data_IF_096341885395
#
_entry.id   IF_096341885395
#
_cell.length_a   1.000
_cell.length_b   1.000
_cell.length_c   1.000
_cell.angle_alpha   90.00
_cell.angle_beta   90.00
_cell.angle_gamma   90.00
#
_symmetry.space_group_name_H-M   'P 1'
#
loop_
_entity.id
_entity.type
_entity.pdbx_description
1 polymer ?
#
# COMPACT_ATOMS: atom_id res chain seq x y z
N UNK A 1 -3.25 11.89 -20.67
CA UNK A 1 -2.93 9.97 -19.88
C UNK A 1 -3.24 10.45 -18.87
N UNK A 2 -3.28 9.25 -17.83
CA UNK A 2 -3.89 8.90 -16.39
C UNK A 2 -2.90 8.04 -16.05
N UNK A 3 -2.41 8.66 -14.69
CA UNK A 3 -1.52 8.44 -13.58
C UNK A 3 -2.03 7.78 -12.40
N UNK A 4 -2.21 7.03 -12.07
CA UNK A 4 -2.36 6.42 -10.47
C UNK A 4 -1.31 6.71 -9.24
N UNK A 5 -1.49 7.09 -8.20
CA UNK A 5 -0.35 7.38 -7.04
C UNK A 5 -0.86 6.78 -6.17
N UNK A 6 0.45 6.12 -5.74
CA UNK A 6 0.05 5.91 -4.24
C UNK A 6 1.10 6.48 -3.07
N UNK A 7 0.90 6.60 -2.15
CA UNK A 7 1.65 6.89 -0.94
C UNK A 7 2.15 6.27 0.19
N UNK A 8 3.01 6.05 0.69
CA UNK A 8 2.93 5.27 1.87
C UNK A 8 2.76 6.05 3.35
N UNK A 9 3.22 4.88 4.13
CA UNK A 9 2.69 5.85 5.60
C UNK A 9 3.64 6.73 5.61
N UNK A 10 5.03 6.66 5.90
CA UNK A 10 6.43 7.33 5.71
C UNK A 10 6.00 8.63 5.38
N UNK A 11 5.38 8.82 4.37
CA UNK A 11 4.89 9.85 3.12
C UNK A 11 4.20 11.03 3.66
N UNK A 12 3.35 10.26 4.72
CA UNK A 12 1.72 11.13 5.02
C UNK A 12 2.11 11.03 6.69
N UNK A 13 3.23 11.33 7.01
CA UNK A 13 3.31 10.72 8.46
C UNK A 13 2.72 12.18 9.49
N UNK A 14 2.99 13.42 8.58
CA UNK A 14 2.89 14.58 9.28
C UNK A 14 2.29 15.98 8.17
N UNK A 15 1.65 16.48 8.52
CA UNK A 15 1.23 18.17 7.40
C UNK A 15 2.58 18.25 6.88
N UNK A 16 3.75 18.21 6.91
CA UNK A 16 4.61 18.63 6.15
C UNK A 16 5.43 17.62 5.60
N UNK A 17 4.94 16.56 5.31
CA UNK A 17 4.78 15.05 4.62
C UNK A 17 3.68 15.29 3.56
N UNK A 18 2.61 15.79 4.25
CA UNK A 18 1.29 15.55 3.25
C UNK A 18 1.39 16.85 2.24
N UNK A 19 2.27 18.07 2.76
CA UNK A 19 2.37 19.13 1.78
C UNK A 19 3.45 18.82 0.74
N UNK A 20 4.55 18.07 0.83
CA UNK A 20 5.29 17.27 0.13
C UNK A 20 4.41 16.60 -1.24
N UNK A 21 3.70 15.56 -0.94
CA UNK A 21 2.92 14.81 -1.35
C UNK A 21 1.81 15.35 -2.17
N UNK A 22 1.18 16.51 -1.83
CA UNK A 22 0.43 17.65 -2.52
C UNK A 22 0.76 17.65 -3.44
N UNK A 23 2.45 18.82 -3.08
CA UNK A 23 3.07 19.08 -4.61
C UNK A 23 3.73 18.24 -5.74
N UNK A 24 3.81 16.99 -5.33
CA UNK A 24 3.94 16.18 -6.50
C UNK A 24 2.81 15.63 -7.27
N UNK A 25 1.43 15.48 -6.31
CA UNK A 25 0.33 15.14 -7.17
C UNK A 25 0.13 16.28 -7.86
N UNK A 26 0.11 17.72 -7.71
CA UNK A 26 -0.76 18.80 -8.27
C UNK A 26 0.92 19.08 -9.67
N UNK A 27 1.76 19.01 -9.07
CA UNK A 27 2.75 18.91 -10.18
C UNK A 27 2.68 18.40 -11.66
N UNK A 28 1.99 17.00 -11.56
CA UNK A 28 1.52 16.52 -12.80
C UNK A 28 0.12 16.44 -12.65
N UNK A 29 -0.92 16.98 -13.94
CA UNK A 29 -1.97 16.95 -14.05
C UNK A 29 -2.47 15.42 -14.40
N UNK A 30 -1.82 14.54 -14.84
CA UNK A 30 -1.91 13.23 -15.26
C UNK A 30 -1.80 12.31 -13.67
N UNK A 31 -1.57 12.44 -12.45
CA UNK A 31 -2.16 12.28 -10.95
C UNK A 31 -3.50 12.66 -10.89
N UNK A 32 -4.55 12.13 -11.54
CA UNK A 32 -5.72 12.02 -10.80
C UNK A 32 -6.19 11.28 -9.83
N UNK A 33 -6.12 10.04 -9.47
CA UNK A 33 -6.43 9.34 -9.12
C UNK A 33 -5.11 8.63 -7.63
N UNK A 34 -5.39 9.21 -6.32
CA UNK A 34 -4.36 8.88 -5.08
C UNK A 34 -4.90 8.14 -4.18
N UNK A 35 -4.21 7.04 -4.19
CA UNK A 35 -4.04 5.99 -3.06
C UNK A 35 -3.07 5.95 -1.79
N UNK A 36 -4.03 7.01 -0.76
CA UNK A 36 -3.04 6.56 0.72
C UNK A 36 -3.42 5.87 1.38
N UNK A 37 -2.31 5.69 2.20
CA UNK A 37 -2.13 4.78 3.02
C UNK A 37 -2.57 5.30 4.24
N UNK A 38 -2.47 4.91 5.83
CA UNK A 38 -2.78 5.05 7.07
C UNK A 38 -1.08 6.21 7.37
N UNK A 39 -1.35 7.30 8.12
CA UNK A 39 0.17 7.90 8.59
C UNK A 39 0.95 6.63 9.36
N UNK A 40 2.17 7.02 8.81
CA UNK A 40 3.51 6.23 9.21
C UNK A 40 3.77 7.03 10.73
N UNK A 41 4.97 6.39 10.73
CA UNK A 41 6.09 6.94 12.01
C UNK A 41 6.67 8.33 11.51
N UNK A 42 6.55 9.61 12.18
CA UNK A 42 7.16 10.57 12.59
C UNK A 42 8.68 10.45 12.97
N UNK A 43 8.86 10.05 13.59
CA UNK A 43 10.62 9.44 13.80
C UNK A 43 10.79 7.88 14.25
N UNK A 44 11.81 7.37 14.56
CA UNK A 44 12.15 5.83 15.25
C UNK A 44 11.61 5.49 16.06
N UNK A 45 10.83 6.59 17.20
CA UNK A 45 10.07 5.97 18.39
C UNK A 45 8.65 6.64 18.57
N UNK A 46 8.05 6.72 17.49
CA UNK A 46 7.11 7.35 17.00
C UNK A 46 6.10 5.88 16.80
N UNK A 47 4.89 5.85 16.58
CA UNK A 47 3.61 4.81 16.55
C UNK A 47 3.11 4.62 15.15
N UNK A 48 3.01 3.80 14.58
CA UNK A 48 1.96 4.22 13.24
C UNK A 48 0.05 4.00 13.65
N UNK A 49 -0.40 4.74 13.13
CA UNK A 49 -1.74 4.79 13.25
C UNK A 49 -2.66 3.28 13.31
N UNK A 50 -2.20 2.40 12.35
CA UNK A 50 -2.97 1.22 12.16
C UNK A 50 -2.41 0.75 13.45
N UNK A 51 -1.33 1.11 14.01
CA UNK A 51 -0.72 -0.35 15.07
C UNK A 51 -1.63 0.58 16.69
N UNK A 52 -1.55 1.44 16.36
CA UNK A 52 -2.51 2.64 17.84
C UNK A 52 -3.92 2.27 17.44
N UNK A 53 -4.43 1.84 16.07
CA UNK A 53 -5.51 1.69 16.27
C UNK A 53 -5.99 -0.05 16.01
N UNK A 54 -4.90 -0.95 16.42
CA UNK A 54 -5.03 -2.13 16.61
C UNK A 54 -5.11 -2.14 18.20
N UNK A 55 -4.14 -1.51 18.66
CA UNK A 55 -4.34 -1.49 20.16
C UNK A 55 -5.40 -0.95 20.43
N UNK A 56 -5.90 0.01 20.14
CA UNK A 56 -6.87 0.96 20.55
C UNK A 56 -8.03 -0.20 20.50
N UNK A 57 -8.59 -1.24 19.53
CA UNK A 57 -9.13 -1.95 19.13
C UNK A 57 -9.31 -2.89 20.45
N UNK A 58 -8.34 -3.47 20.42
CA UNK A 58 -7.85 -4.53 22.30
C UNK A 58 -8.07 -4.19 22.82
N UNK A 59 -8.33 -3.31 23.40
CA UNK A 59 -9.01 -2.68 24.64
C UNK A 59 -10.53 -2.86 24.12
N UNK A 60 -11.21 -2.35 23.41
CA UNK A 60 -12.67 -2.20 23.19
C UNK A 60 -12.77 -4.17 23.46
N UNK A 61 -11.98 -4.37 22.56
CA UNK A 61 -12.49 -6.26 22.61
C UNK A 61 -12.72 -6.88 23.88
N UNK A 62 -11.58 -6.48 24.80
CA UNK A 62 -11.74 -6.98 26.18
C UNK A 62 -12.30 -6.64 27.35
N UNK A 63 -13.05 -5.10 26.47
CA UNK A 63 -14.06 -4.28 27.30
C UNK A 63 -13.71 -3.11 28.33
N UNK A 64 -12.47 -2.86 27.66
CA UNK A 64 -12.01 -1.96 28.79
C UNK A 64 -11.88 -0.58 28.12
N UNK A 65 -11.75 0.45 28.93
CA UNK A 65 -11.56 1.65 28.17
C UNK A 65 -10.99 2.23 27.71
N UNK A 66 -11.09 2.57 26.31
CA UNK A 66 -10.01 2.72 25.20
C UNK A 66 -10.22 4.32 24.50
N UNK A 67 -10.86 5.06 25.19
CA UNK A 67 -11.23 6.57 25.00
C UNK A 67 -9.68 7.13 24.84
N UNK A 68 -9.48 6.82 26.02
CA UNK A 68 -7.53 7.74 25.77
C UNK A 68 -6.67 7.23 24.88
N UNK A 69 -6.80 6.33 24.21
CA UNK A 69 -6.38 5.85 23.32
C UNK A 69 -6.87 6.22 22.30
N UNK A 70 -8.14 6.50 21.86
CA UNK A 70 -8.82 6.76 20.36
C UNK A 70 -8.65 8.23 20.82
N UNK A 71 -8.68 8.88 21.55
CA UNK A 71 -8.24 10.30 21.33
C UNK A 71 -7.06 10.72 20.82
N UNK A 72 -6.05 9.99 21.12
CA UNK A 72 -4.23 10.03 21.11
C UNK A 72 -4.32 9.70 19.41
N UNK A 73 -5.34 8.94 19.15
CA UNK A 73 -5.35 8.86 17.51
C UNK A 73 -5.84 10.42 16.80
N UNK A 74 -6.95 10.16 17.01
CA UNK A 74 -7.82 12.08 16.81
C UNK A 74 -6.89 13.01 16.88
N UNK A 75 -5.85 13.19 17.91
CA UNK A 75 -4.90 14.39 18.48
C UNK A 75 -4.06 14.10 17.04
N UNK A 76 -3.77 13.26 16.44
CA UNK A 76 -2.81 12.60 15.41
C UNK A 76 -3.50 13.17 14.04
N UNK A 77 -4.47 12.97 13.33
CA UNK A 77 -5.04 13.50 12.66
C UNK A 77 -5.37 15.12 12.81
N UNK A 78 -5.67 15.42 13.85
CA UNK A 78 -6.12 17.31 14.69
C UNK A 78 -4.93 17.94 14.23
N UNK A 79 -3.47 17.05 14.59
CA UNK A 79 -2.16 17.48 14.18
C UNK A 79 -1.72 18.26 12.47
N UNK A 80 -2.45 16.64 11.93
CA UNK A 80 -2.38 17.46 10.35
C UNK A 80 -3.22 17.99 9.86
N UNK A 81 -4.31 18.37 10.14
CA UNK A 81 -5.59 18.81 9.76
C UNK A 81 -5.01 20.47 10.03
N UNK A 82 -4.32 20.57 11.06
CA UNK A 82 -4.02 21.94 11.67
C UNK A 82 -3.04 22.33 11.09
N UNK A 83 -1.96 21.75 10.81
CA UNK A 83 -0.89 21.70 10.29
C UNK A 83 -1.14 22.45 8.92
N UNK A 84 -2.02 21.85 7.90
CA UNK A 84 -2.46 22.10 6.49
C UNK A 84 -3.61 23.25 6.57
N UNK A 85 -3.40 23.76 7.81
CA UNK A 85 -4.60 24.80 7.82
C UNK A 85 -6.22 24.45 7.07
N UNK A 86 -6.66 22.80 6.85
CA UNK A 86 -7.75 22.40 6.97
C UNK A 86 -9.34 23.22 7.46
N UNK A 87 -10.11 23.46 6.84
CA UNK A 87 -11.33 23.42 7.51
C UNK A 87 -12.15 22.29 7.33
N UNK A 88 -11.38 20.97 7.87
CA UNK A 88 -11.90 19.64 8.38
C UNK A 88 -12.04 19.62 9.63
N UNK A 89 -13.08 18.80 10.00
CA UNK A 89 -13.42 17.93 11.54
C UNK A 89 -13.80 16.30 11.47
N UNK A 90 -13.03 15.61 11.78
CA UNK A 90 -13.27 14.15 11.95
C UNK A 90 -13.92 13.76 13.30
N UNK A 91 -14.73 14.96 13.97
CA UNK A 91 -15.05 14.05 14.73
C UNK A 91 -16.07 13.32 14.94
N UNK A 92 -17.01 13.47 14.30
CA UNK A 92 -18.35 12.61 13.56
C UNK A 92 -17.91 11.16 13.60
N UNK A 93 -16.68 11.17 12.42
CA UNK A 93 -15.55 10.02 11.90
C UNK A 93 -15.27 9.45 13.66
N UNK A 94 -14.53 9.55 14.13
CA UNK A 94 -14.57 9.13 15.38
C UNK A 94 -15.90 9.16 16.61
N UNK A 95 -16.64 9.70 16.51
CA UNK A 95 -17.75 9.17 17.27
C UNK A 95 -18.58 7.60 16.68
N UNK A 96 -18.32 7.64 15.00
CA UNK A 96 -18.52 6.44 14.61
C UNK A 96 -17.86 5.86 14.87
N UNK A 97 -16.41 5.23 14.94
CA UNK A 97 -15.26 4.87 15.14
C UNK A 97 -15.47 3.81 16.67
N UNK A 98 -15.41 4.72 17.59
CA UNK A 98 -15.65 4.66 19.06
C UNK A 98 -17.37 3.65 19.23
N UNK A 99 -18.35 4.13 18.39
CA UNK A 99 -19.29 3.03 18.34
C UNK A 99 -19.30 1.66 17.88
N UNK A 100 -18.52 1.50 17.07
CA UNK A 100 -18.20 0.35 16.14
C UNK A 100 -17.34 -0.17 17.07
N UNK A 101 -16.00 0.11 18.00
CA UNK A 101 -15.57 -0.46 18.55
C UNK A 101 -16.21 -1.29 19.65
N UNK A 102 -16.73 -0.57 20.93
CA UNK A 102 -17.93 -0.79 21.56
C UNK A 102 -18.92 -2.06 20.93
N UNK A 103 -19.35 -1.87 19.82
CA UNK A 103 -19.93 -3.10 19.32
C UNK A 103 -18.91 -3.92 18.81
N UNK A 104 -17.51 -3.95 18.97
CA UNK A 104 -16.54 -5.31 18.58
C UNK A 104 -16.91 -5.98 16.95
N UNK A 105 -16.70 -4.78 16.13
CA UNK A 105 -16.86 -4.25 14.52
C UNK A 105 -15.54 -5.00 14.02
N UNK A 106 -14.23 -5.59 14.64
CA UNK A 106 -13.81 -6.89 14.23
C UNK A 106 -12.06 -6.11 14.10
N UNK A 107 -11.27 -6.69 14.24
CA UNK A 107 -9.79 -5.88 13.97
C UNK A 107 -9.51 -5.54 12.40
N UNK A 108 -9.84 -6.04 11.75
CA UNK A 108 -10.08 -5.32 10.17
C UNK A 108 -10.93 -4.64 9.76
N UNK A 109 -12.13 -3.88 10.52
CA UNK A 109 -12.95 -2.53 10.70
C UNK A 109 -11.53 -1.36 11.51
N UNK A 110 -11.11 -2.13 12.39
CA UNK A 110 -10.20 -1.30 13.15
C UNK A 110 -9.20 -0.70 12.51
N UNK A 111 -7.94 -1.41 11.79
CA UNK A 111 -7.02 -1.09 11.14
C UNK A 111 -7.44 -0.27 9.79
N UNK A 112 -8.72 -1.00 9.03
CA UNK A 112 -8.97 0.03 8.21
C UNK A 112 -9.44 1.45 8.12
N UNK A 113 -9.66 1.99 9.43
CA UNK A 113 -9.88 3.23 9.88
C UNK A 113 -8.85 4.66 9.70
N UNK A 114 -7.35 3.72 9.61
CA UNK A 114 -5.88 4.57 9.23
C UNK A 114 -6.61 5.22 8.05
N UNK A 115 -6.50 4.33 7.14
CA UNK A 115 -6.57 4.62 5.61
C UNK A 115 -7.56 5.28 5.38
N UNK A 116 -8.70 5.22 5.98
CA UNK A 116 -10.03 5.71 5.75
C UNK A 116 -10.32 7.36 6.28
N UNK A 117 -9.94 7.71 7.57
CA UNK A 117 -9.17 8.65 7.94
C UNK A 117 -8.35 9.94 6.71
N UNK A 118 -7.19 9.13 6.93
CA UNK A 118 -6.45 9.80 5.90
C UNK A 118 -6.45 9.89 4.81
N UNK A 119 -7.64 9.33 4.05
CA UNK A 119 -8.28 9.51 2.58
C UNK A 119 -9.03 10.46 2.49
N UNK A 120 -10.17 10.72 3.40
CA UNK A 120 -10.55 12.22 4.09
C UNK A 120 -10.00 13.35 3.87
N UNK A 121 -9.00 13.17 5.17
CA UNK A 121 -7.85 14.15 4.99
C UNK A 121 -7.81 14.25 3.48
N UNK A 122 -7.03 13.87 2.99
CA UNK A 122 -6.72 13.82 1.45
C UNK A 122 -7.23 14.15 0.19
N UNK A 123 -8.63 14.04 0.18
CA UNK A 123 -9.17 14.34 -0.36
C UNK A 123 -9.54 15.64 0.22
N UNK A 124 -9.71 16.15 0.92
CA UNK A 124 -10.35 17.32 1.52
C UNK A 124 -9.19 18.44 1.09
N UNK A 125 -7.75 17.85 1.21
CA UNK A 125 -6.40 18.53 1.11
C UNK A 125 -6.34 18.81 -0.34
N UNK A 126 -6.66 18.03 -1.19
CA UNK A 126 -6.61 18.29 -2.88
C UNK A 126 -7.94 19.29 -3.18
N UNK A 127 -8.75 19.16 -3.01
CA UNK A 127 -10.29 19.17 -3.17
C UNK A 127 -10.35 18.07 -4.86
N UNK A 128 -10.16 16.89 -4.15
CA UNK A 128 -10.62 15.36 -4.89
C UNK A 128 -11.66 14.98 -4.29
N UNK A 129 -12.44 14.29 -5.10
CA UNK A 129 -13.55 13.55 -4.93
C UNK A 129 -13.20 12.42 -3.82
N UNK A 130 -13.69 11.62 -2.40
CA UNK A 130 -13.48 10.55 -1.87
C UNK A 130 -14.33 9.81 -1.97
N UNK A 131 -13.47 8.49 -2.29
CA UNK A 131 -14.56 7.48 -2.88
C UNK A 131 -14.26 6.50 -1.79
N UNK A 132 -15.02 5.87 -0.57
CA UNK A 132 -14.69 4.56 0.09
C UNK A 132 -14.55 3.63 -0.65
N UNK A 133 -12.84 2.37 -0.07
CA UNK A 133 -13.00 1.60 -0.96
C UNK A 133 -13.88 0.62 -0.65
N UNK A 134 -14.84 0.05 0.57
CA UNK A 134 -15.43 -0.47 1.14
C UNK A 134 -17.01 -0.49 0.08
N UNK A 135 -16.74 0.54 -0.74
CA UNK A 135 -18.28 1.00 -1.97
C UNK A 135 -17.73 0.11 -3.01
N UNK A 136 -16.18 0.27 -3.29
CA UNK A 136 -15.58 -0.40 -4.70
C UNK A 136 -14.87 -1.47 -4.71
N UNK A 137 -14.10 -2.22 -3.41
CA UNK A 137 -13.53 -3.13 -3.41
C UNK A 137 -14.43 -3.82 -2.83
N UNK A 138 -14.15 -5.45 -3.28
CA UNK A 138 -14.79 -6.48 -3.03
C UNK A 138 -14.36 -7.50 -2.26
N UNK A 139 -14.77 -8.57 -1.62
CA UNK A 139 -13.89 -9.70 -1.40
C UNK A 139 -15.36 -10.94 -1.47
N UNK A 140 -15.21 -11.86 -1.49
CA UNK A 140 -15.93 -13.02 -1.77
C UNK A 140 -16.30 -13.37 -0.38
N UNK A 141 -17.07 -14.51 0.16
CA UNK A 141 -17.97 -14.99 1.03
C UNK A 141 -16.74 -16.01 1.47
N UNK A 142 -15.43 -16.13 1.21
CA UNK A 142 -14.36 -17.22 1.70
C UNK A 142 -13.24 -15.95 2.01
N UNK A 143 -13.62 -15.03 2.07
CA UNK A 143 -12.50 -13.76 2.46
C UNK A 143 -11.03 -13.04 1.35
N UNK A 144 -11.76 -14.00 0.08
CA UNK A 144 -10.72 -13.52 -0.91
C UNK A 144 -11.08 -12.50 -2.06
N UNK A 145 -10.18 -11.73 -2.55
CA UNK A 145 -10.15 -10.62 -3.28
C UNK A 145 -11.39 -11.05 -4.20
N UNK A 146 -12.42 -10.55 -4.76
CA UNK A 146 -13.26 -10.57 -5.78
C UNK A 146 -12.78 -9.71 -7.05
N UNK A 147 -11.70 -9.77 -7.64
CA UNK A 147 -11.65 -9.27 -8.90
C UNK A 147 -12.67 -8.57 -9.88
N UNK A 148 -13.63 -9.24 -10.17
CA UNK A 148 -14.57 -9.31 -11.37
C UNK A 148 -15.65 -8.45 -10.92
N UNK A 149 -15.71 -8.31 -9.67
CA UNK A 149 -16.96 -7.15 -9.30
C UNK A 149 -16.36 -6.04 -8.73
N UNK A 150 -15.22 -6.55 -8.65
CA UNK A 150 -14.28 -4.54 -8.03
C UNK A 150 -14.45 -4.23 -9.78
N UNK A 151 -13.29 -4.91 -10.61
CA UNK A 151 -13.64 -4.11 -11.56
C UNK A 151 -14.63 -3.21 -12.01
N UNK A 152 -15.40 -4.21 -12.35
CA UNK A 152 -16.87 -3.77 -12.70
C UNK A 152 -17.30 -2.31 -12.12
N UNK A 153 -17.46 -1.97 -10.80
CA UNK A 153 -18.13 -1.21 -10.10
C UNK A 153 -17.11 -0.29 -9.42
N UNK A 154 -15.78 -0.48 -9.82
CA UNK A 154 -14.72 0.57 -9.30
C UNK A 154 -14.80 1.60 -10.57
N UNK A 155 -14.37 0.52 -12.13
CA UNK A 155 -14.31 1.36 -13.25
C UNK A 155 -15.72 1.87 -13.22
N UNK A 156 -16.55 1.59 -12.85
CA UNK A 156 -17.98 2.46 -13.24
C UNK A 156 -18.01 3.68 -12.71
N UNK A 157 -17.51 3.27 -10.88
CA UNK A 157 -17.49 4.71 -10.08
C UNK A 157 -16.54 5.76 -10.53
N UNK A 158 -15.60 5.26 -11.19
CA UNK A 158 -14.19 6.41 -11.43
C UNK A 158 -14.46 6.51 -12.98
N UNK A 159 -14.96 6.18 -13.63
CA UNK A 159 -15.54 6.82 -15.02
C UNK A 159 -16.12 8.09 -15.22
N UNK A 160 -16.91 8.37 -13.98
CA UNK A 160 -17.87 9.08 -13.54
C UNK A 160 -16.88 10.43 -13.02
N UNK A 161 -15.93 10.47 -12.24
CA UNK A 161 -14.97 11.12 -11.59
C UNK A 161 -13.59 11.49 -12.49
N UNK A 162 -13.33 12.66 -12.37
CA UNK A 162 -11.81 13.28 -13.17
C UNK A 162 -10.67 12.80 -11.92
N UNK A 163 -11.32 13.21 -10.79
CA UNK A 163 -10.03 13.07 -9.93
C UNK A 163 -10.61 12.32 -8.36
N UNK A 164 -9.96 11.49 -8.03
CA UNK A 164 -10.24 10.81 -6.79
C UNK A 164 -9.47 10.78 -5.54
N UNK A 165 -9.38 10.11 -4.39
CA UNK A 165 -9.01 9.22 -3.40
C UNK A 165 -9.76 8.39 -2.93
N UNK A 166 -9.04 7.25 -3.11
CA UNK A 166 -8.85 5.73 -2.65
C UNK A 166 -8.24 5.10 -1.59
N UNK A 167 -8.66 5.02 -0.71
CA UNK A 167 -8.00 4.57 0.51
C UNK A 167 -7.25 3.58 0.29
N UNK A 168 -6.25 3.22 0.43
CA UNK A 168 -5.64 1.95 0.66
C UNK A 168 -5.96 0.91 1.54
N UNK A 169 -5.44 -0.83 1.53
CA UNK A 169 -5.76 -1.34 2.73
C UNK A 169 -7.39 -2.20 2.43
N UNK A 170 -8.16 -2.06 2.50
CA UNK A 170 -9.37 -2.40 2.60
C UNK A 170 -10.66 -2.07 1.35
N UNK A 171 -11.66 -3.39 1.83
CA UNK A 171 -12.70 -3.61 1.13
C UNK A 171 -14.35 -4.04 1.41
N UNK A 172 -14.58 -4.70 1.48
CA UNK A 172 -16.41 -5.15 1.97
C UNK A 172 -16.25 -6.73 1.82
N UNK A 173 -16.93 -7.35 2.28
CA UNK A 173 -17.21 -8.64 2.58
C UNK A 173 -19.02 -8.55 2.00
N UNK A 174 -19.00 -9.71 1.53
CA UNK A 174 -20.60 -10.02 1.11
C UNK A 174 -22.15 -9.34 1.97
N UNK A 175 -21.41 -9.63 3.15
CA UNK A 175 -22.30 -8.59 4.48
C UNK A 175 -22.16 -7.45 5.08
N UNK A 176 -21.51 -7.01 4.15
CA UNK A 176 -20.94 -5.40 4.43
C UNK A 176 -19.70 -5.33 5.47
N UNK A 177 -19.45 -6.31 6.21
CA UNK A 177 -17.93 -5.94 7.11
C UNK A 177 -16.83 -5.87 6.06
N UNK A 178 -15.88 -4.76 6.82
CA UNK A 178 -14.59 -4.45 6.01
C UNK A 178 -14.09 -5.65 6.59
N UNK A 179 -13.04 -5.50 5.31
CA UNK A 179 -11.92 -6.93 5.18
C UNK A 179 -10.68 -6.12 4.96
N UNK A 180 -9.46 -6.31 5.33
CA UNK A 180 -7.90 -5.91 5.01
C UNK A 180 -7.50 -7.12 3.63
N UNK A 181 -6.47 -6.20 3.23
CA UNK A 181 -5.33 -7.04 2.39
C UNK A 181 -4.54 -7.56 3.43
N UNK A 182 -3.97 -8.83 3.24
CA UNK A 182 -3.23 -9.38 4.31
C UNK A 182 -1.66 -9.03 4.08
N UNK A 183 -1.15 -8.54 3.26
CA UNK A 183 -0.08 -7.36 3.05
C UNK A 183 0.25 -6.86 2.31
N UNK A 184 0.65 -5.42 2.07
CA UNK A 184 0.48 -4.35 1.01
C UNK A 184 -0.30 -3.74 0.67
N UNK A 185 -1.29 -3.96 1.36
CA UNK A 185 -2.79 -3.71 1.00
C UNK A 185 -2.95 -2.40 0.21
N UNK A 186 -2.65 -1.52 0.65
CA UNK A 186 -2.49 -0.39 -0.27
C UNK A 186 -1.84 0.30 -1.29
N UNK A 187 -0.39 -1.00 -1.74
CA UNK A 187 0.31 -1.40 -2.92
C UNK A 187 -1.14 -1.88 -4.05
N UNK A 188 -1.35 -2.64 -3.23
CA UNK A 188 -2.58 -4.17 -4.23
C UNK A 188 -3.86 -2.66 -4.63
N UNK A 189 -4.16 -1.86 -2.94
CA UNK A 189 -5.22 -0.43 -3.87
C UNK A 189 -4.93 -0.20 -5.16
N UNK A 190 -3.92 0.10 -5.09
CA UNK A 190 -3.06 1.22 -5.82
C UNK A 190 -3.25 0.49 -7.47
N UNK A 191 -2.57 -0.77 -6.99
CA UNK A 191 -2.51 -1.55 -8.63
C UNK A 191 -4.25 -1.74 -9.50
N UNK A 192 -5.09 -2.07 -8.02
CA UNK A 192 -6.40 -2.59 -8.57
C UNK A 192 -7.14 -1.00 -9.26
N UNK A 193 -6.71 -0.06 -8.57
CA UNK A 193 -7.28 1.33 -9.11
C UNK A 193 -6.71 1.72 -10.90
N UNK A 194 -5.15 1.42 -10.31
CA UNK A 194 -4.56 1.42 -11.66
C UNK A 194 -5.44 0.65 -13.11
N UNK A 195 -5.13 -0.28 -12.46
CA UNK A 195 -5.98 -1.33 -13.44
C UNK A 195 -7.53 -0.55 -13.87
N UNK A 196 -8.73 -1.00 -12.94
CA UNK A 196 -9.60 0.19 -13.08
C UNK A 196 -9.67 1.44 -13.92
N UNK A 197 -8.93 2.22 -14.13
CA UNK A 197 -8.98 3.60 -14.99
C UNK A 197 -8.19 3.23 -15.82
N UNK A 198 -7.38 2.48 -16.54
CA UNK A 198 -6.51 2.15 -17.31
C UNK A 198 -5.20 2.84 -17.49
N UNK A 199 -4.85 2.90 -16.47
CA UNK A 199 -3.62 3.97 -16.09
C UNK A 199 -2.33 3.65 -17.00
N UNK A 200 -1.76 4.91 -17.51
CA UNK A 200 -0.34 4.44 -18.39
C UNK A 200 0.40 4.29 -17.43
N UNK A 201 0.73 4.53 -16.13
CA UNK A 201 1.18 4.34 -15.49
C UNK A 201 0.73 4.12 -13.88
N UNK A 202 1.03 3.14 -13.13
CA UNK A 202 1.19 3.55 -11.56
C UNK A 202 2.42 3.41 -10.46
N UNK A 203 2.26 4.87 -9.83
CA UNK A 203 3.82 5.51 -9.29
C UNK A 203 3.14 5.20 -7.85
N UNK A 204 4.40 4.43 -7.70
CA UNK A 204 4.41 3.97 -6.20
C UNK A 204 5.41 4.96 -5.27
N UNK A 205 4.88 5.93 -4.59
CA UNK A 205 6.02 6.81 -3.64
C UNK A 205 6.12 6.28 -2.56
N UNK A 206 7.45 6.06 -2.02
CA UNK A 206 7.91 5.58 -1.04
C UNK A 206 8.99 6.50 -0.39
N UNK A 207 10.11 6.23 1.05
CA UNK A 207 11.30 6.82 1.37
C UNK A 207 12.53 6.58 0.59
N UNK A 208 12.52 5.69 -0.30
CA UNK A 208 13.52 4.96 -1.21
C UNK A 208 13.37 5.70 -2.76
N UNK A 209 14.28 6.00 -3.41
CA UNK A 209 14.24 5.86 -5.22
C UNK A 209 14.40 4.87 -5.74
N UNK A 210 13.43 3.89 -5.59
CA UNK A 210 13.93 2.67 -6.06
C UNK A 210 14.75 1.37 -5.57
N UNK A 211 14.83 0.60 -6.47
CA UNK A 211 15.96 -0.59 -6.70
C UNK A 211 17.51 0.20 -6.29
N UNK A 212 17.99 -0.29 -5.70
CA UNK A 212 19.74 -0.07 -5.92
C UNK A 212 20.54 -1.83 -6.45
N UNK A 213 21.02 -1.53 -7.15
CA UNK A 213 22.26 -2.70 -7.72
C UNK A 213 22.83 -3.66 -6.20
N UNK A 214 22.85 -3.42 -5.86
CA UNK A 214 23.16 -3.73 -4.07
C UNK A 214 22.97 -3.43 -3.23
N UNK A 215 22.75 -4.33 -2.00
CA UNK A 215 22.37 -3.85 -0.09
C UNK A 215 23.22 -2.34 -0.01
N UNK A 216 22.95 -1.34 0.36
CA UNK A 216 23.96 -0.18 0.39
C UNK A 216 24.45 -0.38 2.00
N UNK A 217 24.06 -1.03 3.22
CA UNK A 217 24.44 -1.92 4.26
C UNK A 217 25.72 -2.37 3.60
N UNK A 218 25.90 -2.91 2.29
CA UNK A 218 27.04 -3.81 2.15
C UNK A 218 28.06 -3.40 1.27
N UNK A 219 27.56 -2.50 0.14
CA UNK A 219 28.47 -1.81 -0.85
C UNK A 219 28.27 -0.21 -0.70
N UNK A 220 29.02 0.26 -0.69
CA UNK A 220 29.23 1.61 -0.29
C UNK A 220 28.02 2.34 -1.88
N UNK A 221 27.89 3.01 -1.83
CA UNK A 221 27.37 4.08 -2.47
C UNK A 221 26.94 3.32 -3.95
N UNK A 222 26.11 2.52 -3.98
CA UNK A 222 25.30 1.18 -5.19
C UNK A 222 24.31 2.21 -5.99
N UNK A 223 24.50 2.04 -7.10
CA UNK A 223 23.79 2.67 -8.23
C UNK A 223 22.15 2.19 -8.08
N UNK A 224 21.42 3.23 -8.93
CA UNK A 224 20.13 2.70 -9.32
C UNK A 224 19.48 1.99 -10.27
N UNK A 225 18.57 0.67 -10.54
CA UNK A 225 18.26 0.59 -11.25
C UNK A 225 17.02 1.12 -12.09
N UNK A 226 17.95 1.42 -12.99
CA UNK A 226 16.33 2.48 -13.70
C UNK A 226 15.39 1.16 -13.99
N UNK A 227 15.64 0.41 -14.78
CA UNK A 227 14.69 -0.02 -14.92
C UNK A 227 14.83 -2.31 -15.24
N UNK A 228 13.60 -2.41 -14.57
CA UNK A 228 13.22 -4.04 -14.16
C UNK A 228 12.41 -4.53 -15.03
N UNK A 229 12.48 -5.57 -15.13
CA UNK A 229 11.24 -6.43 -15.42
C UNK A 229 10.74 -7.12 -14.21
N UNK A 230 9.07 -7.91 -14.39
CA UNK A 230 8.29 -8.69 -13.61
C UNK A 230 9.11 -9.14 -13.34
N UNK A 231 10.38 -10.06 -14.20
CA UNK A 231 10.78 -11.50 -13.90
C UNK A 231 11.96 -11.42 -12.76
N UNK A 232 12.38 -10.32 -13.04
CA UNK A 232 14.11 -9.77 -12.29
C UNK A 232 13.77 -9.44 -10.37
N UNK A 233 12.22 -8.45 -10.82
CA UNK A 233 12.21 -7.87 -9.44
C UNK A 233 11.79 -9.16 -8.53
N UNK A 234 10.67 -9.75 -8.68
CA UNK A 234 10.74 -11.39 -8.14
C UNK A 234 11.98 -12.21 -7.59
N UNK A 235 13.01 -12.28 -8.83
CA UNK A 235 14.10 -12.84 -8.06
C UNK A 235 14.53 -12.17 -7.16
N UNK A 236 15.11 -10.81 -7.32
CA UNK A 236 15.53 -10.07 -6.48
C UNK A 236 14.76 -9.96 -4.86
N UNK A 237 13.46 -10.11 -5.05
CA UNK A 237 12.40 -9.72 -3.60
C UNK A 237 12.56 -11.79 -2.79
N UNK A 238 12.73 -12.23 -3.90
CA UNK A 238 12.53 -13.96 -3.15
C UNK A 238 14.27 -13.59 -2.18
N UNK A 239 15.25 -13.28 -2.27
CA UNK A 239 16.63 -12.49 -2.14
C UNK A 239 16.36 -11.68 -1.07
N UNK A 240 15.28 -11.10 -0.93
CA UNK A 240 14.98 -9.85 0.33
C UNK A 240 15.36 -9.08 0.16
N UNK A 241 15.10 -7.93 -1.19
CA UNK A 241 14.94 -6.78 -1.65
C UNK A 241 13.83 -6.49 -1.77
N UNK A 242 13.13 -6.39 -0.53
CA UNK A 242 11.83 -6.44 -0.63
C UNK A 242 11.31 -4.78 -0.67
N UNK A 243 11.19 -4.16 -1.73
CA UNK A 243 10.52 -2.79 -1.59
C UNK A 243 8.96 -2.52 -2.07
N UNK A 244 8.43 -3.95 -2.98
CA UNK A 244 7.13 -3.92 -3.01
C UNK A 244 6.76 -5.06 -2.88
N UNK A 245 5.32 -5.60 -2.42
CA UNK A 245 5.04 -7.17 -2.22
C UNK A 245 4.56 -7.17 -3.42
N UNK A 246 4.90 -8.94 -4.50
CA UNK A 246 4.58 -9.43 -4.91
C UNK A 246 2.90 -9.33 -5.74
N UNK A 247 2.18 -9.90 -4.48
CA UNK A 247 0.78 -9.89 -4.79
C UNK A 247 -0.04 -7.84 -5.04
N UNK A 248 1.22 -6.80 -4.79
CA UNK A 248 0.69 -5.99 -5.31
C UNK A 248 0.91 -5.37 -6.76
N UNK A 249 1.93 -6.31 -7.35
CA UNK A 249 1.71 -6.01 -8.77
C UNK A 249 0.94 -7.31 -9.90
N UNK A 250 0.53 -7.98 -9.32
CA UNK A 250 -0.53 -8.82 -10.47
C UNK A 250 -1.34 -8.33 -11.05
N UNK A 251 -2.59 -7.18 -10.57
CA UNK A 251 -3.36 -6.43 -10.99
C UNK A 251 -2.68 -5.38 -12.17
N UNK A 252 -1.53 -4.84 -12.40
CA UNK A 252 -1.24 -3.97 -13.44
C UNK A 252 0.03 -4.72 -13.70
N UNK A 253 0.33 -5.60 -13.96
CA UNK A 253 1.15 -6.69 -14.53
C UNK A 253 0.05 -6.99 -15.79
N UNK A 254 -0.86 -8.40 -15.10
CA UNK A 254 -1.86 -8.77 -16.17
C UNK A 254 -2.55 -7.29 -16.92
N UNK A 255 -2.45 -6.16 -16.55
CA UNK A 255 -3.20 -5.02 -17.70
C UNK A 255 -2.22 -4.31 -18.47
N UNK A 256 -0.65 -4.91 -18.59
CA UNK A 256 0.37 -4.64 -18.88
C UNK A 256 1.05 -3.25 -18.67
N UNK A 257 0.14 -2.89 -17.32
CA UNK A 257 0.57 -1.22 -16.53
C UNK A 257 1.77 -0.68 -15.95
N UNK A 258 2.91 -0.31 -16.41
CA UNK A 258 3.92 -0.36 -15.38
C UNK A 258 4.00 0.60 -14.49
N UNK A 259 4.72 0.41 -13.64
CA UNK A 259 5.06 0.37 -11.77
C UNK A 259 5.93 1.49 -12.01
N UNK A 260 6.10 2.29 -11.61
CA UNK A 260 7.36 3.18 -11.07
C UNK A 260 7.09 3.90 -9.56
N UNK A 261 8.76 2.68 -9.13
CA UNK A 261 8.88 3.16 -7.56
C UNK A 261 9.98 4.81 -7.47
N UNK A 262 8.92 4.97 -6.79
CA UNK A 262 9.80 6.74 -6.53
C UNK A 262 9.79 7.29 -5.23
N UNK A 263 10.82 8.21 -4.84
CA UNK A 263 11.29 8.44 -3.44
C UNK A 263 9.89 10.02 -3.26
N UNK A 264 9.30 10.25 -2.16
CA UNK A 264 8.74 11.22 -1.47
C UNK A 264 9.36 12.50 -1.18
N UNK A 265 10.76 11.99 -0.73
CA UNK A 265 11.53 12.74 -0.44
C UNK A 265 12.83 13.84 -1.23
N UNK A 266 13.18 13.00 -2.13
CA UNK A 266 13.55 13.18 -3.26
C UNK A 266 12.67 13.00 -4.74
N UNK A 267 11.66 13.99 -5.17
CA UNK A 267 10.64 13.75 -5.94
C UNK A 267 11.31 14.21 -7.56
N UNK A 268 12.66 14.71 -7.35
CA UNK A 268 13.51 14.62 -8.93
C UNK A 268 13.64 13.14 -9.26
N UNK A 269 14.77 12.13 -8.18
CA UNK A 269 14.59 11.21 -8.60
C UNK A 269 13.31 10.39 -9.74
N UNK A 270 14.58 9.86 -10.70
CA UNK A 270 13.18 9.01 -11.71
C UNK A 270 12.81 7.92 -10.90
N UNK A 271 13.59 7.16 -10.22
CA UNK A 271 13.31 5.72 -9.10
C UNK A 271 13.11 4.62 -9.96
N UNK A 272 12.72 3.48 -9.75
CA UNK A 272 13.11 2.51 -10.82
C UNK A 272 11.69 2.34 -11.28
N UNK A 273 11.50 1.87 -12.57
CA UNK A 273 10.94 1.79 -13.68
C UNK A 273 10.34 -0.30 -13.90
N UNK A 274 9.39 -0.27 -13.45
CA UNK A 274 9.52 -1.97 -13.62
C UNK A 274 7.76 -2.33 -14.64
N UNK A 275 8.62 -3.73 -15.71
CA UNK A 275 7.59 -3.30 -16.93
C UNK A 275 7.89 -5.30 -17.04
N UNK A 276 6.56 -5.55 -18.06
CA UNK A 276 6.77 -6.90 -18.29
C UNK A 276 7.80 -7.34 -19.01
N UNK A 277 8.42 -6.37 -19.83
CA UNK A 277 9.72 -6.61 -20.97
C UNK A 277 10.04 -5.46 -21.37
N UNK A 278 11.43 -5.34 -21.45
CA UNK A 278 12.76 -4.18 -21.40
C UNK A 278 13.49 -4.76 -23.10
N UNK A 279 13.77 -3.29 -24.03
CA UNK A 279 14.87 -3.72 -24.57
C UNK A 279 15.64 -2.70 -23.97
N UNK A 280 15.70 -2.05 -22.94
CA UNK A 280 16.46 -1.04 -22.21
C UNK A 280 17.89 -1.80 -22.06
N UNK A 281 18.81 -1.73 -22.40
CA UNK A 281 20.51 -1.80 -22.28
C UNK A 281 20.69 -1.61 -21.29
N UNK A 282 21.10 -2.30 -20.27
CA UNK A 282 22.06 -2.11 -18.84
C UNK A 282 23.11 -2.02 -19.41
N UNK A 283 23.78 -0.64 -18.91
CA UNK A 283 25.48 -1.01 -19.11
C UNK A 283 26.04 -1.88 -17.72
N UNK A 284 25.10 -2.56 -17.12
CA UNK A 284 26.18 -3.43 -16.09
C UNK A 284 25.36 -5.29 -17.16
N UNK A 285 25.99 -6.28 -16.70
CA UNK A 285 25.33 -7.21 -17.30
C UNK A 285 24.83 -8.26 -16.56
N UNK A 286 24.78 -7.26 -15.16
CA UNK A 286 23.90 -8.33 -13.84
C UNK A 286 22.87 -6.81 -13.29
N UNK A 287 21.61 -6.91 -13.45
CA UNK A 287 20.34 -6.34 -13.32
C UNK A 287 20.80 -5.74 -11.89
N UNK A 288 21.02 -6.97 -10.86
CA UNK A 288 21.50 -6.31 -8.95
C UNK A 288 21.73 -7.37 -8.74
N UNK A 289 22.14 -7.66 -7.55
CA UNK A 289 22.24 -8.63 -6.33
C UNK A 289 21.80 -8.74 -4.97
N UNK A 290 20.95 -9.67 -4.54
CA UNK A 290 20.61 -9.39 -3.56
C UNK A 290 20.80 -10.60 -2.53
N UNK A 291 20.98 -10.65 -1.36
CA UNK A 291 21.63 -11.86 -1.11
C UNK A 291 21.15 -11.79 1.06
N UNK A 292 20.27 -13.20 1.28
CA UNK A 292 20.41 -13.15 3.16
C UNK A 292 21.26 -14.25 3.22
N UNK A 293 21.27 -13.79 4.88
CA UNK A 293 22.28 -15.26 5.49
C UNK A 293 20.60 -15.77 6.59
N UNK A 294 21.53 -17.37 6.90
CA UNK A 294 20.67 -17.92 7.79
C UNK A 294 19.95 -18.45 7.14
N UNK A 295 20.43 -19.43 5.46
CA UNK A 295 19.25 -20.47 4.77
C UNK A 295 20.02 -21.92 5.31
N UNK A 296 18.66 -22.59 5.50
CA UNK A 296 19.31 -24.03 5.98
C UNK A 296 18.73 -24.91 5.20
N UNK A 297 19.58 -25.53 4.11
CA UNK A 297 19.21 -26.66 3.37
C UNK A 297 19.10 -28.04 4.29
N UNK A 298 17.20 -28.46 3.79
CA UNK A 298 16.95 -29.52 3.90
C UNK A 298 17.27 -30.75 2.73
N UNK A 299 17.62 -31.94 2.73
CA UNK A 299 17.74 -32.88 1.98
C UNK A 299 16.88 -33.83 2.11
N UNK A 300 15.80 -34.23 1.42
CA UNK A 300 14.82 -35.12 1.29
C UNK A 300 15.43 -35.84 0.47
N UNK A 301 15.46 -37.36 0.57
CA UNK A 301 15.97 -38.02 -0.18
C UNK A 301 14.08 -39.34 -0.43
N UNK A 302 14.08 -38.67 -1.59
CA UNK A 302 12.62 -39.14 -2.34
C UNK A 302 12.96 -40.90 -2.41
N UNK A 303 12.14 -41.65 -1.52
CA UNK A 303 11.88 -43.14 -1.95
C UNK A 303 10.76 -43.44 -2.51
N UNK A 304 10.79 -43.87 -3.89
CA UNK A 304 9.99 -44.61 -4.76
C UNK A 304 8.54 -44.57 -4.40
N UNK A 305 8.37 -45.12 -3.22
CA UNK A 305 6.60 -44.91 -2.33
C UNK A 305 6.35 -43.63 -2.37
N UNK A 306 6.83 -42.24 -2.41
CA UNK A 306 6.68 -41.20 -2.11
C UNK A 306 6.42 -40.41 -3.74
N UNK A 307 6.44 -40.80 -4.62
CA UNK A 307 6.49 -40.20 -6.14
C UNK A 307 4.72 -39.94 -6.31
N UNK A 308 3.78 -39.65 -5.57
CA UNK A 308 2.58 -39.40 -5.51
C UNK A 308 2.49 -38.21 -4.75
N UNK A 309 3.49 -37.46 -3.91
CA UNK A 309 3.50 -36.51 -2.75
C UNK A 309 4.41 -35.42 -3.89
N UNK A 310 4.27 -34.83 -4.63
CA UNK A 310 5.43 -34.38 -6.02
C UNK A 310 4.60 -33.38 -6.48
N UNK A 311 4.06 -32.01 -5.46
CA UNK A 311 4.30 -30.45 -5.77
C UNK A 311 5.41 -30.00 -5.08
N UNK A 312 6.17 -29.70 -5.74
CA UNK A 312 7.14 -28.61 -5.39
C UNK A 312 6.61 -27.41 -4.55
N UNK A 313 6.95 -28.20 -2.93
CA UNK A 313 6.44 -27.34 -2.04
C UNK A 313 7.18 -26.03 -1.75
N UNK A 314 6.48 -25.17 -2.45
CA UNK A 314 7.32 -23.19 -1.78
C UNK A 314 7.97 -23.41 -1.06
N UNK A 315 8.76 -22.54 -0.40
CA UNK A 315 9.89 -22.97 0.25
C UNK A 315 9.06 -21.88 1.25
N UNK A 316 8.95 -23.19 2.48
CA UNK A 316 8.00 -22.66 3.62
C UNK A 316 8.83 -21.82 4.36
N UNK A 317 9.01 -20.20 4.32
CA UNK A 317 9.16 -19.51 5.47
C UNK A 317 8.91 -19.61 6.91
N UNK A 318 9.95 -20.53 7.79
CA UNK A 318 9.62 -21.04 9.49
C UNK A 318 9.72 -19.47 10.20
N UNK A 319 8.77 -18.91 10.44
CA UNK A 319 9.28 -17.84 10.93
C UNK A 319 9.20 -17.99 12.54
#
# INVERSE_FOLDING_TARGET
MIKVVKFGGSSLASATQFAKVGRIITSDPERRYVVPSAPGKRNSKDTKVTDMLYACYALAENDEDFDKELKKIAERYDSIINGLNLKLSLKDEFEVIAKNFAAKAGSDYAASRGEYLNGIVMANYLGYEFVDAAEVIFFDKDGNFDADKTDKVLSKRLSKVERAVVPGFYGSMPDGSVKTFSRGGSDITGSIVAKAVHATAYENWTDVSGFLIADPRIIDNPEPIKVITYRELRELSYMGASVLHEDAVFPVRKAGIPINIRNTNAPEDEGTWIVETTCHQSKYTITGIAGKKGFVSVNIDKDLSLIHISEPTRPISIS
#
